data_IF_172774504830
#
_entry.id   IF_172774504830
#
_cell.length_a   1.000
_cell.length_b   1.000
_cell.length_c   1.000
_cell.angle_alpha   90.00
_cell.angle_beta   90.00
_cell.angle_gamma   90.00
#
_symmetry.space_group_name_H-M   'P 1'
#
loop_
_entity.id
_entity.type
_entity.pdbx_description
1 polymer ?
#
# COMPACT_ATOMS: atom_id res chain seq x y z
N UNK A 1 3.58 -14.31 0.08
CA UNK A 1 2.83 -12.67 0.43
C UNK A 1 2.67 -12.56 1.50
N UNK A 2 2.94 -11.08 2.10
CA UNK A 2 2.97 -10.38 3.28
C UNK A 2 2.03 -9.41 2.59
N UNK A 3 1.08 -8.85 3.61
CA UNK A 3 0.37 -7.85 3.79
C UNK A 3 1.42 -6.49 4.37
N UNK A 4 1.41 -5.48 3.80
CA UNK A 4 2.13 -4.12 4.47
C UNK A 4 0.96 -2.92 4.10
N UNK A 5 0.70 -2.60 5.48
CA UNK A 5 0.06 -1.41 5.53
C UNK A 5 0.55 0.24 6.03
N UNK A 6 0.38 1.07 5.14
CA UNK A 6 0.94 2.59 5.06
C UNK A 6 0.33 2.64 6.75
N UNK A 7 1.04 3.49 7.67
CA UNK A 7 0.33 3.40 8.65
C UNK A 7 0.17 4.41 8.93
N UNK A 8 0.32 5.77 8.28
CA UNK A 8 0.42 7.31 8.73
C UNK A 8 -1.52 7.76 8.50
N UNK A 9 -2.35 6.84 7.92
CA UNK A 9 -3.71 7.24 8.49
C UNK A 9 -4.74 5.72 7.90
N UNK A 10 -4.51 4.11 8.12
CA UNK A 10 -4.94 3.38 7.54
C UNK A 10 -6.34 3.72 8.34
N UNK A 11 -7.71 3.98 7.74
CA UNK A 11 -8.76 3.67 8.01
C UNK A 11 -9.65 2.35 8.70
N UNK A 12 -8.76 1.32 8.04
CA UNK A 12 -9.37 -0.20 7.70
C UNK A 12 -8.26 -1.19 8.40
N UNK A 13 -7.72 -1.18 9.34
CA UNK A 13 -6.54 -1.96 10.07
C UNK A 13 -7.41 -3.12 10.52
N UNK A 14 -8.22 -3.30 10.43
CA UNK A 14 -9.25 -3.75 11.69
C UNK A 14 -9.78 -5.18 10.70
N UNK A 15 -10.10 -4.98 9.80
CA UNK A 15 -10.67 -5.53 8.22
C UNK A 15 -8.90 -6.35 7.47
N UNK A 16 -8.25 -5.67 7.56
CA UNK A 16 -6.96 -6.27 7.15
C UNK A 16 -6.13 -6.97 7.92
N UNK A 17 -6.48 -7.38 9.11
CA UNK A 17 -6.08 -8.09 10.77
C UNK A 17 -7.00 -9.57 10.28
N UNK A 18 -8.35 -9.12 9.91
CA UNK A 18 -9.46 -9.92 10.20
C UNK A 18 -9.17 -11.18 8.96
N UNK A 19 -8.64 -10.26 7.14
CA UNK A 19 -8.80 -10.75 6.11
C UNK A 19 -7.34 -11.94 6.50
N UNK A 20 -6.18 -11.12 7.00
CA UNK A 20 -5.01 -11.76 6.90
C UNK A 20 -4.60 -12.73 8.04
N UNK A 21 -5.21 -12.84 9.22
CA UNK A 21 -5.50 -13.80 9.70
C UNK A 21 -5.92 -14.92 9.50
N UNK A 22 -7.35 -14.69 8.58
CA UNK A 22 -8.09 -15.50 7.94
C UNK A 22 -7.23 -16.40 6.94
N UNK A 23 -6.64 -15.82 6.22
CA UNK A 23 -5.44 -16.91 5.77
C UNK A 23 -4.06 -16.68 5.83
N UNK A 24 -3.85 -16.82 7.28
CA UNK A 24 -2.13 -17.24 7.63
C UNK A 24 -1.22 -15.81 7.34
N UNK A 25 -1.51 -14.91 6.26
CA UNK A 25 -1.05 -14.13 6.05
C UNK A 25 -0.09 -13.32 7.35
N UNK A 26 1.23 -12.99 7.20
CA UNK A 26 1.40 -12.15 8.04
C UNK A 26 1.53 -10.47 7.62
N UNK A 27 0.94 -9.85 8.77
CA UNK A 27 0.96 -8.39 8.63
C UNK A 27 1.75 -7.31 9.20
N UNK A 28 2.46 -6.63 8.06
CA UNK A 28 3.24 -5.38 9.19
C UNK A 28 2.74 -4.17 8.93
N UNK A 29 2.75 -3.34 10.04
CA UNK A 29 2.19 -1.93 9.48
C UNK A 29 3.54 -1.05 9.86
N UNK A 30 4.16 -0.15 9.03
CA UNK A 30 4.96 0.68 8.95
C UNK A 30 4.27 2.25 9.31
N UNK A 31 5.14 2.72 9.99
CA UNK A 31 4.14 3.90 10.19
C UNK A 31 5.39 5.02 11.05
N UNK A 32 5.49 6.40 10.87
CA UNK A 32 6.57 6.88 11.18
C UNK A 32 6.23 7.17 13.05
N UNK A 33 7.77 7.35 13.48
CA UNK A 33 7.30 7.43 15.12
C UNK A 33 6.70 9.00 15.62
N UNK A 34 5.41 9.48 14.55
CA UNK A 34 4.59 10.49 15.28
C UNK A 34 3.63 10.18 15.51
N UNK A 35 3.28 9.18 15.08
CA UNK A 35 2.33 8.14 15.40
C UNK A 35 2.34 7.32 16.55
N UNK A 36 1.34 7.08 17.07
CA UNK A 36 1.42 6.10 18.43
C UNK A 36 0.09 5.32 17.61
N UNK A 37 1.00 3.86 17.91
CA UNK A 37 0.05 2.63 17.61
C UNK A 37 0.55 1.57 18.26
N UNK A 38 -0.53 1.06 19.40
CA UNK A 38 -0.15 0.16 20.36
C UNK A 38 -1.26 -1.44 19.80
N UNK A 39 -0.78 -2.51 19.39
CA UNK A 39 -1.49 -3.30 18.88
C UNK A 39 -0.57 -4.39 18.70
N UNK A 40 -1.03 -5.90 20.09
CA UNK A 40 -0.26 -7.11 19.76
C UNK A 40 -0.54 -8.18 18.27
N UNK A 41 -1.95 -7.74 17.47
CA UNK A 41 -1.91 -8.56 16.66
C UNK A 41 -1.64 -8.75 15.28
N UNK A 42 -0.42 -7.55 15.35
CA UNK A 42 0.33 -7.52 14.11
C UNK A 42 1.42 -7.17 14.40
N UNK A 43 2.56 -7.01 13.52
CA UNK A 43 4.10 -6.65 13.31
C UNK A 43 4.37 -5.29 13.02
N UNK A 44 4.48 -4.04 14.26
CA UNK A 44 4.58 -2.75 14.16
C UNK A 44 5.57 -2.79 14.03
N UNK A 45 6.29 -1.94 12.25
CA UNK A 45 8.01 -1.13 11.99
C UNK A 45 7.65 0.07 12.15
N UNK A 46 8.73 0.15 12.99
CA UNK A 46 8.81 2.55 13.40
C UNK A 46 9.55 2.91 13.05
N UNK A 47 9.25 3.59 11.89
CA UNK A 47 10.83 4.64 11.40
C UNK A 47 11.15 6.00 11.25
N UNK A 48 12.53 6.41 11.79
CA UNK A 48 12.49 7.38 11.94
C UNK A 48 12.70 8.20 10.70
N UNK A 49 12.32 9.30 10.21
CA UNK A 49 12.90 9.86 9.07
C UNK A 49 11.77 10.66 8.43
N UNK A 50 12.56 11.54 7.62
CA UNK A 50 11.52 12.50 6.52
C UNK A 50 10.00 12.20 5.92
N UNK A 51 9.36 13.08 4.88
CA UNK A 51 8.12 12.69 4.91
C UNK A 51 8.43 10.85 3.74
N UNK A 52 9.01 10.65 3.21
CA UNK A 52 9.09 10.05 2.42
C UNK A 52 9.43 8.38 3.17
N UNK A 53 10.12 8.45 4.68
CA UNK A 53 10.62 7.01 4.89
C UNK A 53 9.97 5.76 5.11
N UNK A 54 8.76 6.15 5.43
CA UNK A 54 7.42 4.78 5.48
C UNK A 54 7.50 4.40 3.82
N UNK A 55 7.86 4.89 2.98
CA UNK A 55 7.58 4.57 1.44
C UNK A 55 9.02 3.51 1.30
N UNK A 56 9.95 4.46 1.55
CA UNK A 56 11.01 3.69 0.98
C UNK A 56 11.25 2.54 2.03
N UNK A 57 10.60 2.25 3.41
CA UNK A 57 10.78 1.24 4.31
C UNK A 57 10.15 0.28 3.84
N UNK A 58 8.65 0.44 3.22
CA UNK A 58 8.08 -0.95 2.52
C UNK A 58 8.70 -1.16 1.30
N UNK A 59 8.76 -0.52 0.19
CA UNK A 59 9.67 -0.42 -1.04
C UNK A 59 11.10 -1.74 -0.78
N UNK A 60 11.95 -1.16 0.12
CA UNK A 60 13.05 -1.77 0.34
C UNK A 60 12.84 -3.54 0.89
N UNK A 61 11.87 -4.21 1.31
CA UNK A 61 11.44 -4.84 1.78
C UNK A 61 10.79 -5.70 1.09
N UNK A 62 9.77 -5.05 0.40
CA UNK A 62 8.76 -6.00 -0.18
C UNK A 62 9.18 -7.04 -1.54
N UNK A 63 8.40 -8.07 -1.47
CA UNK A 63 8.63 -9.33 -2.45
C UNK A 63 7.78 -9.02 -3.13
N UNK A 64 7.89 -9.52 -4.59
CA UNK A 64 7.40 -10.22 -5.64
C UNK A 64 5.90 -10.51 -5.32
N UNK A 65 4.51 -10.48 -5.32
CA UNK A 65 3.36 -11.02 -5.20
C UNK A 65 2.76 -10.56 -3.49
N UNK A 66 3.89 -9.86 -2.91
CA UNK A 66 3.08 -9.12 -1.48
C UNK A 66 1.85 -7.97 -2.03
N UNK A 67 1.09 -7.74 -1.25
CA UNK A 67 0.31 -6.95 -1.31
C UNK A 67 0.39 -5.56 -0.03
N UNK A 68 0.43 -4.03 -0.75
CA UNK A 68 0.33 -3.04 -0.15
C UNK A 68 -0.60 -2.13 -0.08
N UNK A 69 -1.21 -1.84 1.59
CA UNK A 69 -2.16 -1.03 1.70
C UNK A 69 -1.90 0.37 1.51
N UNK A 70 -2.77 0.99 1.05
CA UNK A 70 -1.88 2.54 0.64
C UNK A 70 -2.89 3.87 -0.06
N UNK A 71 -3.02 5.30 0.25
CA UNK A 71 -3.64 6.25 -0.74
C UNK A 71 -2.45 6.82 -1.34
N UNK A 72 -1.23 6.40 -0.84
CA UNK A 72 -0.55 7.56 -1.82
C UNK A 72 -0.57 6.71 -3.37
N UNK A 73 -0.38 7.23 -4.23
CA UNK A 73 -0.70 6.90 -5.62
C UNK A 73 0.97 6.70 -6.02
N UNK A 74 1.60 7.18 -5.48
CA UNK A 74 3.29 7.28 -5.84
C UNK A 74 3.83 6.04 -5.33
N UNK A 75 3.52 5.90 -4.04
CA UNK A 75 3.83 4.87 -3.25
C UNK A 75 3.52 3.21 -4.01
N UNK A 76 1.79 3.61 -4.42
CA UNK A 76 1.42 2.56 -5.32
C UNK A 76 2.35 2.19 -6.61
N UNK A 77 2.14 3.16 -7.45
CA UNK A 77 3.13 2.96 -8.34
C UNK A 77 4.70 1.92 -8.43
N UNK A 78 5.34 2.46 -7.36
CA UNK A 78 6.67 1.85 -6.83
C UNK A 78 6.41 0.32 -6.68
N UNK A 79 5.35 -0.11 -5.89
CA UNK A 79 4.70 -1.25 -5.48
C UNK A 79 4.66 -2.53 -6.61
N UNK A 80 4.00 -1.68 -7.58
CA UNK A 80 3.15 -2.38 -8.81
C UNK A 80 4.67 -2.93 -9.67
N UNK A 81 5.74 -1.75 -9.46
CA UNK A 81 6.77 -2.04 -9.90
C UNK A 81 8.08 -2.98 -9.80
N UNK A 82 7.46 -3.33 -8.35
CA UNK A 82 8.57 -4.45 -7.56
C UNK A 82 7.58 -5.87 -8.21
N UNK A 83 6.68 -6.26 -9.06
CA UNK A 83 5.73 -7.01 -9.04
C UNK A 83 5.22 -7.41 -7.54
N UNK A 84 4.62 -6.71 -7.18
CA UNK A 84 3.74 -6.38 -5.85
C UNK A 84 2.36 -5.72 -6.22
N UNK A 85 1.76 -6.24 -5.43
CA UNK A 85 0.35 -5.40 -5.53
C UNK A 85 -0.22 -3.99 -4.62
N UNK A 86 -1.18 -3.37 -4.91
CA UNK A 86 -1.43 -1.80 -4.34
C UNK A 86 -2.89 -1.99 -4.25
N UNK A 87 -3.43 -1.61 -2.86
CA UNK A 87 -4.74 -1.91 -2.95
C UNK A 87 -5.26 -0.31 -2.17
N UNK A 88 -6.52 0.72 -2.16
CA UNK A 88 -6.93 1.93 -1.40
C UNK A 88 -7.62 1.30 -0.85
N UNK A 89 -7.31 2.00 0.47
CA UNK A 89 -8.12 1.36 1.50
C UNK A 89 -9.76 2.06 1.25
N UNK A 90 -10.56 2.20 0.29
CA UNK A 90 -12.11 2.75 -0.75
C UNK A 90 -12.45 1.35 -0.99
N UNK A 91 -11.21 0.11 -1.11
CA UNK A 91 -11.38 -1.46 -1.97
C UNK A 91 -10.68 -1.14 -3.53
N UNK A 92 -10.75 -0.26 -3.99
CA UNK A 92 -9.78 0.30 -5.09
C UNK A 92 -8.54 -0.35 -5.26
N UNK A 93 -8.21 -1.64 -6.15
CA UNK A 93 -6.52 -2.27 -6.33
C UNK A 93 -6.23 -1.19 -7.16
N UNK A 94 -5.11 -0.78 -7.67
CA UNK A 94 -4.29 -0.21 -8.19
C UNK A 94 -4.01 -1.65 -9.40
N UNK A 95 -3.69 -0.87 -11.04
CA UNK A 95 -3.78 -1.75 -11.78
C UNK A 95 -2.78 -1.05 -13.04
N UNK A 96 -2.62 -1.68 -13.77
CA UNK A 96 -1.78 -1.12 -15.25
C UNK A 96 -2.60 0.03 -15.88
N UNK A 97 -3.71 -0.64 -15.94
CA UNK A 97 -4.98 0.18 -16.58
C UNK A 97 -5.79 1.49 -16.10
N UNK A 98 -5.30 1.28 -14.63
CA UNK A 98 -5.78 2.71 -13.98
C UNK A 98 -4.37 3.45 -13.37
N UNK A 99 -3.33 3.25 -13.12
CA UNK A 99 -2.18 3.51 -12.18
C UNK A 99 -1.96 5.20 -13.14
N UNK A 100 -1.88 5.12 -14.53
CA UNK A 100 -1.53 6.36 -14.81
C UNK A 100 -2.51 7.60 -15.27
N UNK A 101 -3.60 6.98 -15.06
CA UNK A 101 -4.78 8.31 -14.48
C UNK A 101 -4.19 8.63 -13.28
N UNK A 102 -4.35 7.86 -12.19
CA UNK A 102 -3.92 8.42 -11.04
C UNK A 102 -3.21 9.47 -10.50
N UNK A 103 -1.94 8.75 -11.20
CA UNK A 103 -0.57 9.48 -11.36
C UNK A 103 -0.91 10.90 -11.93
N UNK A 104 -1.80 11.04 -12.92
CA UNK A 104 -1.64 12.56 -14.01
C UNK A 104 -2.68 13.17 -12.62
N UNK A 105 -3.57 12.70 -12.57
CA UNK A 105 -4.65 13.45 -11.12
C UNK A 105 -3.60 13.77 -10.22
N UNK A 106 -3.04 13.18 -9.20
CA UNK A 106 -1.74 13.74 -8.75
C UNK A 106 -1.10 14.90 -8.65
N UNK A 107 -0.53 14.73 -10.14
CA UNK A 107 0.50 15.42 -10.35
C UNK A 107 -0.53 16.58 -10.88
N UNK A 108 -1.69 16.79 -11.65
CA UNK A 108 -2.42 18.02 -12.15
C UNK A 108 -2.96 18.81 -10.40
N UNK A 109 -3.42 18.04 -9.59
CA UNK A 109 -3.51 18.35 -8.58
C UNK A 109 -2.87 19.07 -7.46
N UNK A 110 -1.48 18.71 -7.58
CA UNK A 110 -0.53 19.56 -6.95
C UNK A 110 0.26 20.46 -7.91
N UNK A 111 -0.09 20.58 -9.19
CA UNK A 111 -0.01 21.65 -10.29
C UNK A 111 -0.98 23.00 -9.59
N UNK A 112 -2.27 22.49 -9.58
CA UNK A 112 -3.12 23.43 -9.27
C UNK A 112 -2.71 23.98 -7.89
N UNK A 113 -2.63 23.45 -6.66
CA UNK A 113 -2.33 23.91 -5.35
C UNK A 113 -1.07 24.72 -5.37
N UNK A 114 0.11 24.18 -5.97
CA UNK A 114 1.31 25.12 -6.15
C UNK A 114 1.37 27.14 -6.71
N UNK A 115 0.50 26.45 -8.27
CA UNK A 115 0.62 27.55 -8.73
C UNK A 115 -0.64 28.72 -9.05
N UNK A 116 -1.94 28.02 -8.09
CA UNK A 116 -2.75 28.74 -8.08
C UNK A 116 -3.59 28.89 -6.51
N UNK A 117 -2.98 28.37 -5.85
CA UNK A 117 -3.56 28.57 -4.54
C UNK A 117 -4.93 27.46 -4.52
N UNK A 118 -5.27 26.15 -5.67
CA UNK A 118 -6.38 25.94 -5.72
C UNK A 118 -6.63 24.73 -4.96
N UNK A 119 -6.82 24.45 -3.22
CA UNK A 119 -7.62 23.67 -2.92
C UNK A 119 -8.81 22.85 -3.34
N UNK A 120 -8.94 21.50 -4.34
CA UNK A 120 -9.83 20.73 -4.23
C UNK A 120 -10.95 21.29 -3.45
N UNK A 121 -12.09 20.95 -3.19
CA UNK A 121 -13.34 21.25 -2.06
C UNK A 121 -13.03 19.95 -1.53
N UNK A 122 -12.66 19.47 -0.36
CA UNK A 122 -11.88 18.48 0.24
C UNK A 122 -13.43 17.51 0.45
N UNK A 123 -13.72 16.19 -0.75
CA UNK A 123 -14.75 15.30 -0.43
C UNK A 123 -14.74 15.69 1.33
N UNK A 124 -15.70 15.47 2.41
CA UNK A 124 -15.95 14.57 3.56
C UNK A 124 -15.18 13.59 4.31
N UNK A 125 -13.99 13.29 4.51
CA UNK A 125 -13.69 12.29 5.08
C UNK A 125 -14.61 11.17 5.10
N UNK A 126 -14.95 10.33 3.86
CA UNK A 126 -16.19 9.51 3.46
C UNK A 126 -15.22 8.24 4.39
N UNK A 127 -15.49 8.01 5.54
CA UNK A 127 -14.93 5.83 5.40
C UNK A 127 -15.56 5.55 4.65
N UNK A 128 -14.68 4.80 3.79
CA UNK A 128 -15.28 3.58 3.46
C UNK A 128 -16.21 2.78 4.35
N UNK A 129 -17.24 2.59 4.03
CA UNK A 129 -18.09 1.30 4.61
C UNK A 129 -17.46 0.41 4.88
N UNK A 130 -16.38 0.33 6.03
CA UNK A 130 -15.80 -1.21 5.88
C UNK A 130 -15.89 -2.25 5.15
N UNK A 131 -17.06 -2.52 4.95
CA UNK A 131 -17.81 -4.15 4.31
C UNK A 131 -17.44 -3.84 2.53
N UNK A 132 -17.25 -2.70 2.03
CA UNK A 132 -17.00 -2.16 0.91
C UNK A 132 -15.23 -2.71 0.56
N UNK A 133 -14.81 -1.61 1.57
CA UNK A 133 -13.19 -2.50 1.48
C UNK A 133 -12.95 -4.07 1.65
N UNK A 134 -13.38 -4.80 3.11
CA UNK A 134 -13.51 -6.02 3.15
C UNK A 134 -13.62 -6.85 2.04
N UNK A 135 -14.76 -6.85 1.41
CA UNK A 135 -15.35 -7.45 0.77
C UNK A 135 -14.18 -7.49 -0.89
N UNK A 136 -14.03 -6.54 -1.44
CA UNK A 136 -13.14 -6.22 -2.51
C UNK A 136 -11.38 -6.51 -1.77
N UNK A 137 -10.92 -6.57 -0.89
CA UNK A 137 -9.84 -7.01 -0.26
C UNK A 137 -9.43 -8.60 -0.26
N UNK A 138 -11.10 -9.22 0.19
CA UNK A 138 -10.84 -10.87 0.65
C UNK A 138 -11.06 -11.16 -1.14
N UNK A 139 -11.47 -10.79 -1.89
CA UNK A 139 -12.06 -11.36 -3.49
C UNK A 139 -10.43 -11.08 -3.90
N UNK A 140 -9.64 -10.09 -3.48
CA UNK A 140 -8.46 -9.79 -4.17
C UNK A 140 -7.05 -10.67 -3.79
N UNK A 141 -7.08 -11.27 -2.55
CA UNK A 141 -6.64 -11.59 -1.78
C UNK A 141 -6.78 -13.93 -1.78
N UNK A 142 -8.04 -13.86 -2.47
CA UNK A 142 -8.59 -15.06 -3.03
C UNK A 142 -8.21 -15.26 -4.21
N UNK A 143 -8.36 -14.29 -5.11
CA UNK A 143 -7.83 -14.28 -6.62
C UNK A 143 -5.99 -14.90 -6.45
N UNK A 144 -5.57 -13.77 -5.74
CA UNK A 144 -4.21 -13.53 -5.67
C UNK A 144 -2.99 -15.01 -5.23
N UNK A 145 -3.92 -15.62 -4.21
CA UNK A 145 -3.54 -16.76 -3.25
C UNK A 145 -3.79 -18.01 -4.53
N UNK A 146 -4.80 -17.99 -5.29
CA UNK A 146 -5.51 -19.31 -6.26
C UNK A 146 -4.32 -19.12 -7.39
N UNK A 147 -3.87 -17.98 -7.75
CA UNK A 147 -3.14 -17.86 -9.10
C UNK A 147 -1.58 -18.12 -8.26
N UNK A 148 -1.48 -17.73 -7.12
CA UNK A 148 -0.06 -17.94 -6.66
C UNK A 148 0.62 -19.88 -6.38
N UNK A 149 -0.39 -20.66 -6.15
CA UNK A 149 -0.63 -22.16 -6.60
C UNK A 149 0.34 -22.53 -7.44
N UNK A 150 -0.32 -21.71 -8.74
CA UNK A 150 0.01 -21.76 -10.21
C UNK A 150 1.10 -21.37 -10.36
N UNK A 151 1.84 -20.69 -10.21
CA UNK A 151 3.54 -20.42 -10.64
C UNK A 151 4.50 -20.54 -10.12
N UNK A 152 5.64 -20.87 -10.81
CA UNK A 152 6.60 -21.30 -10.85
C UNK A 152 7.49 -20.50 -9.92
N UNK A 153 8.39 -20.73 -8.77
CA UNK A 153 9.70 -20.13 -7.76
C UNK A 153 10.54 -19.12 -8.69
N UNK A 154 10.67 -17.95 -8.85
CA UNK A 154 11.56 -17.47 -9.61
C UNK A 154 11.86 -16.17 -8.31
N UNK A 155 13.60 -15.63 -8.39
CA UNK A 155 14.22 -15.01 -7.82
C UNK A 155 13.95 -13.84 -7.51
N UNK A 156 13.96 -13.31 -6.53
CA UNK A 156 13.69 -12.16 -5.82
C UNK A 156 13.89 -10.84 -6.42
N UNK A 157 13.57 -9.88 -7.03
CA UNK A 157 14.36 -8.72 -7.51
C UNK A 157 15.22 -7.94 -6.05
N UNK A 158 16.19 -7.22 -6.40
CA UNK A 158 17.44 -6.75 -5.57
C UNK A 158 16.68 -5.52 -4.73
N UNK A 159 17.43 -4.67 -3.97
CA UNK A 159 16.65 -4.17 -2.62
C UNK A 159 16.47 -2.77 -3.55
N UNK A 160 16.05 -1.65 -3.18
CA UNK A 160 15.85 -0.44 -3.94
C UNK A 160 16.74 0.38 -3.41
N UNK A 161 18.09 1.28 -4.52
CA UNK A 161 19.08 2.06 -4.11
C UNK A 161 20.80 1.24 -3.93
N UNK A 162 20.76 -0.36 -3.82
CA UNK A 162 21.80 -0.64 -4.08
C UNK A 162 22.52 -0.57 -5.63
N UNK A 163 22.83 0.96 -6.42
CA UNK A 163 23.69 0.59 -7.47
C UNK A 163 24.73 -0.49 -7.15
N UNK A 164 24.90 -1.46 -8.27
CA UNK A 164 26.60 -2.26 -7.88
C UNK A 164 27.29 -0.91 -8.44
N UNK A 165 28.15 -0.56 -7.55
CA UNK A 165 29.52 0.26 -8.16
C UNK A 165 29.64 0.05 -9.35
N UNK A 166 30.00 0.49 -10.25
CA UNK A 166 30.91 1.05 -11.75
C UNK A 166 31.76 1.72 -11.18
#
# INVERSE_FOLDING_TARGET
MKLWIDGDACPVVDAIVRAGKARQLPIILVKNIHHHYDRSDLEVQTVSGGPDSVDFHIINQLQPGDVVITQDTGLAALVMARKAYAIHPMGREFTEDNIDLLMDRRFTGQLLRRKHGIYPKGHKARKAPDTVFETAFEEMLDRLLASAEKAPEGDPPPPFGENSNE
#
